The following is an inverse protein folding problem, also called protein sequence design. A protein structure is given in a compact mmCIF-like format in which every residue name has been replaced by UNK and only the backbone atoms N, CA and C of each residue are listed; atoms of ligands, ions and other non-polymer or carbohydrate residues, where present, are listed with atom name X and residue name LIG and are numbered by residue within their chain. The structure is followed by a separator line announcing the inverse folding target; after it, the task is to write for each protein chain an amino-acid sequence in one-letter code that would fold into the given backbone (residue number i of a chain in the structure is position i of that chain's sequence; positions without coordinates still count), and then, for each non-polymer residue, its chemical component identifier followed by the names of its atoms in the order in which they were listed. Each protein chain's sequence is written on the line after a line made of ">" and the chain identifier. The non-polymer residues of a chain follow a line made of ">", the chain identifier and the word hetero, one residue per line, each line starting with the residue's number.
data_IF_982208189270
#
_entry.id   IF_982208189270
#
_cell.length_a   1.000
_cell.length_b   1.000
_cell.length_c   1.000
_cell.angle_alpha   90.00
_cell.angle_beta   90.00
_cell.angle_gamma   90.00
#
_symmetry.space_group_name_H-M   'P 1'
#
loop_
_entity.id
_entity.type
_entity.pdbx_description
1 polymer ?
#
# COMPACT_ATOMS: atom_id res chain seq x y z
N UNK A 1 -33.08 9.55 -54.49
CA UNK A 1 -32.28 9.36 -53.22
C UNK A 1 -32.16 10.14 -52.14
N UNK A 2 -33.26 9.49 -51.35
CA UNK A 2 -33.82 11.48 -50.45
C UNK A 2 -32.57 12.11 -49.75
N UNK A 3 -32.91 12.93 -49.41
CA UNK A 3 -32.35 14.08 -48.34
C UNK A 3 -32.30 13.18 -46.91
N UNK A 4 -32.90 12.47 -46.66
CA UNK A 4 -33.22 11.39 -45.37
C UNK A 4 -31.95 11.18 -45.38
N UNK A 5 -31.74 10.16 -46.11
CA UNK A 5 -30.08 8.99 -46.72
C UNK A 5 -29.12 10.08 -46.36
N UNK A 6 -28.79 11.17 -46.23
CA UNK A 6 -27.85 12.52 -46.46
C UNK A 6 -27.76 12.85 -45.24
N UNK A 7 -29.28 13.17 -44.53
CA UNK A 7 -29.09 13.63 -43.24
C UNK A 7 -28.78 12.79 -42.15
N UNK A 8 -29.16 11.48 -42.46
CA UNK A 8 -28.77 10.00 -41.61
C UNK A 8 -27.13 9.69 -41.71
N UNK A 9 -26.50 9.94 -42.86
CA UNK A 9 -25.34 9.71 -42.57
C UNK A 9 -24.50 11.06 -42.13
N UNK A 10 -25.04 12.23 -41.96
CA UNK A 10 -23.98 13.44 -41.32
C UNK A 10 -24.36 13.09 -40.18
N UNK A 11 -25.88 12.92 -39.12
CA UNK A 11 -25.62 12.09 -37.54
C UNK A 11 -24.74 11.79 -37.32
N UNK A 12 -24.26 10.75 -37.90
CA UNK A 12 -23.56 9.31 -38.17
C UNK A 12 -22.15 9.70 -37.55
N UNK A 13 -22.08 10.70 -38.52
CA UNK A 13 -20.36 11.52 -38.28
C UNK A 13 -20.23 12.00 -37.25
N UNK A 14 -21.09 12.82 -37.11
CA UNK A 14 -21.30 13.79 -35.30
C UNK A 14 -21.29 13.40 -33.86
N UNK A 15 -21.23 11.73 -34.19
CA UNK A 15 -21.12 11.21 -33.21
C UNK A 15 -19.88 11.05 -32.51
N UNK A 16 -19.15 11.98 -31.15
CA UNK A 16 -18.01 11.90 -30.93
C UNK A 16 -18.00 10.77 -30.08
N UNK A 17 -17.05 9.50 -30.58
CA UNK A 17 -16.24 8.60 -29.91
C UNK A 17 -15.98 8.48 -28.76
N UNK A 18 -16.72 8.22 -27.88
CA UNK A 18 -16.60 8.34 -26.19
C UNK A 18 -14.96 7.63 -26.12
N UNK A 19 -13.80 7.69 -26.63
CA UNK A 19 -12.71 6.83 -26.39
C UNK A 19 -12.76 6.86 -24.69
N UNK A 20 -13.49 5.93 -24.07
CA UNK A 20 -12.97 5.47 -22.76
C UNK A 20 -11.50 5.15 -22.85
N UNK A 21 -10.74 5.67 -22.88
CA UNK A 21 -9.54 5.27 -22.50
C UNK A 21 -9.40 4.22 -20.69
N UNK A 22 -9.50 3.03 -20.70
CA UNK A 22 -9.46 2.48 -19.47
C UNK A 22 -7.54 2.12 -19.71
N UNK A 23 -7.01 2.98 -18.26
CA UNK A 23 -5.94 3.21 -18.19
C UNK A 23 -5.36 1.59 -17.88
N UNK A 24 -4.83 0.76 -18.57
CA UNK A 24 -4.33 -0.47 -18.51
C UNK A 24 -3.00 -0.37 -17.83
N UNK A 25 -3.05 -0.55 -16.98
CA UNK A 25 -1.72 -0.94 -16.09
C UNK A 25 -1.19 -1.68 -16.95
N UNK A 26 0.18 -1.49 -17.50
CA UNK A 26 0.98 -1.68 -18.45
C UNK A 26 2.04 -2.68 -17.45
N UNK A 27 2.53 -3.64 -17.16
CA UNK A 27 3.03 -4.10 -16.36
C UNK A 27 4.85 -3.75 -16.82
N UNK A 28 5.22 -3.65 -15.80
CA UNK A 28 6.76 -3.58 -16.17
C UNK A 28 7.32 -4.92 -16.76
N UNK A 29 8.42 -4.56 -18.15
CA UNK A 29 8.65 -5.57 -18.99
C UNK A 29 10.56 -6.64 -17.38
N UNK A 30 10.05 -6.74 -16.61
CA UNK A 30 11.53 -6.71 -16.27
C UNK A 30 12.04 -8.44 -17.12
N UNK A 31 13.64 -8.15 -17.49
CA UNK A 31 14.42 -8.75 -17.78
C UNK A 31 15.24 -8.91 -17.06
N UNK A 32 16.20 -9.78 -16.40
CA UNK A 32 17.29 -10.03 -15.79
C UNK A 32 18.00 -10.93 -16.65
N UNK A 33 19.55 -10.33 -16.74
CA UNK A 33 20.39 -10.77 -17.48
C UNK A 33 21.11 -11.22 -16.96
N UNK A 34 21.79 -12.85 -17.38
CA UNK A 34 22.83 -13.85 -16.86
C UNK A 34 23.38 -13.99 -17.82
N UNK A 35 24.43 -13.30 -18.07
CA UNK A 35 25.70 -13.38 -19.31
C UNK A 35 25.19 -12.85 -20.35
N UNK A 36 25.13 -13.73 -21.08
CA UNK A 36 24.92 -13.19 -22.81
C UNK A 36 23.13 -13.81 -23.00
N UNK A 37 22.74 -14.89 -21.85
CA UNK A 37 21.25 -15.05 -21.86
C UNK A 37 20.50 -14.46 -20.92
N UNK A 38 19.61 -13.87 -21.49
CA UNK A 38 18.56 -12.74 -20.77
C UNK A 38 17.26 -13.91 -20.23
N UNK A 39 17.05 -13.99 -18.53
CA UNK A 39 15.94 -14.58 -18.49
C UNK A 39 14.65 -13.62 -18.42
N UNK A 40 13.48 -13.90 -19.34
CA UNK A 40 12.62 -12.84 -19.47
C UNK A 40 11.63 -13.65 -18.45
N UNK A 41 11.14 -13.08 -17.52
CA UNK A 41 9.93 -12.62 -16.72
C UNK A 41 8.76 -13.14 -17.62
N UNK A 42 8.13 -13.92 -17.27
CA UNK A 42 6.19 -14.18 -17.34
C UNK A 42 5.15 -12.81 -17.01
N UNK A 43 4.86 -12.33 -18.05
CA UNK A 43 3.76 -11.42 -17.78
C UNK A 43 2.65 -11.47 -16.62
N UNK A 44 2.71 -10.59 -15.67
CA UNK A 44 1.40 -11.09 -14.98
C UNK A 44 0.15 -11.33 -15.43
N UNK A 45 -0.65 -12.15 -15.18
CA UNK A 45 -1.36 -12.80 -15.74
C UNK A 45 -2.61 -13.09 -14.88
N UNK A 46 -4.34 -12.54 -15.19
CA UNK A 46 -5.45 -12.97 -14.66
C UNK A 46 -5.63 -14.86 -14.49
N UNK A 47 -5.82 -14.89 -12.78
CA UNK A 47 -5.81 -16.32 -12.84
C UNK A 47 -6.49 -16.51 -12.08
N UNK A 48 -7.99 -15.54 -11.52
CA UNK A 48 -9.38 -15.38 -11.50
C UNK A 48 -10.09 -14.91 -11.60
N UNK A 49 -11.27 -14.32 -11.16
CA UNK A 49 -11.98 -13.20 -11.75
C UNK A 49 -11.77 -11.85 -11.14
N UNK A 50 -11.02 -12.16 -9.85
CA UNK A 50 -10.50 -11.08 -9.29
C UNK A 50 -9.14 -11.08 -8.48
N UNK A 51 -8.52 -12.11 -9.27
CA UNK A 51 -7.09 -12.20 -8.36
C UNK A 51 -6.05 -12.19 -10.20
N UNK A 52 -4.83 -11.66 -9.47
CA UNK A 52 -3.88 -11.25 -10.51
C UNK A 52 -2.42 -12.38 -9.98
N UNK A 53 -1.79 -13.48 -11.01
CA UNK A 53 -0.86 -14.25 -10.36
C UNK A 53 0.26 -13.61 -11.15
N UNK A 54 1.16 -13.47 -10.19
CA UNK A 54 2.66 -12.56 -10.26
C UNK A 54 3.68 -13.84 -10.00
N UNK A 55 3.94 -14.13 -11.50
CA UNK A 55 4.75 -15.30 -11.89
C UNK A 55 6.33 -15.39 -11.62
N UNK A 56 6.84 -14.22 -11.09
CA UNK A 56 7.98 -13.56 -11.22
C UNK A 56 8.82 -14.35 -10.39
N UNK A 57 8.55 -14.93 -8.95
CA UNK A 57 9.38 -15.83 -7.96
C UNK A 57 9.71 -16.87 -8.61
N UNK A 58 8.74 -17.84 -9.14
CA UNK A 58 8.66 -18.71 -10.06
C UNK A 58 9.53 -19.26 -11.06
N UNK A 59 9.65 -18.23 -11.90
CA UNK A 59 10.39 -17.81 -12.52
C UNK A 59 11.96 -17.45 -12.32
N UNK A 60 12.06 -16.83 -11.31
CA UNK A 60 13.50 -16.74 -10.57
C UNK A 60 13.73 -17.83 -10.20
N UNK A 61 13.07 -18.59 -9.39
CA UNK A 61 13.87 -19.81 -8.58
C UNK A 61 14.05 -20.67 -9.43
N UNK A 62 13.05 -21.13 -10.75
CA UNK A 62 13.61 -22.14 -12.08
C UNK A 62 14.95 -21.75 -12.28
N UNK A 63 14.95 -20.44 -12.85
CA UNK A 63 16.44 -20.23 -13.81
C UNK A 63 17.63 -20.41 -12.58
N UNK A 64 17.52 -19.45 -11.08
CA UNK A 64 18.32 -20.16 -10.44
C UNK A 64 19.31 -21.78 -10.32
N UNK A 65 17.78 -22.62 -10.18
CA UNK A 65 17.96 -23.66 -10.60
C UNK A 65 18.63 -24.13 -11.73
N UNK A 66 18.25 -23.66 -12.57
CA UNK A 66 18.90 -24.57 -14.27
C UNK A 66 20.49 -23.66 -14.11
N UNK A 67 20.78 -22.95 -13.54
CA UNK A 67 22.17 -22.38 -13.78
C UNK A 67 23.01 -22.81 -12.60
N UNK A 68 22.32 -23.18 -11.61
CA UNK A 68 23.21 -24.28 -10.37
C UNK A 68 23.53 -25.61 -10.70
N UNK A 69 22.33 -26.23 -11.74
CA UNK A 69 22.87 -27.77 -12.03
C UNK A 69 23.79 -27.58 -13.22
N UNK A 70 23.79 -26.30 -14.26
CA UNK A 70 24.39 -26.17 -15.09
C UNK A 70 26.37 -25.93 -14.60
N UNK A 71 26.87 -25.18 -13.61
CA UNK A 71 27.50 -24.75 -13.05
C UNK A 71 28.35 -26.37 -12.20
N UNK A 72 27.11 -27.44 -11.39
CA UNK A 72 27.70 -28.53 -11.15
C UNK A 72 28.01 -29.72 -11.82
N UNK A 73 27.42 -29.29 -13.05
CA UNK A 73 27.84 -30.13 -14.28
C UNK A 73 29.17 -29.80 -14.86
N UNK A 74 29.77 -28.35 -14.77
CA UNK A 74 31.11 -28.38 -15.23
C UNK A 74 31.96 -29.09 -14.18
N UNK A 75 31.45 -28.63 -12.84
CA UNK A 75 32.47 -28.79 -11.79
C UNK A 75 32.74 -30.35 -11.55
N UNK A 76 31.44 -31.33 -11.89
CA UNK A 76 31.47 -32.60 -12.24
C UNK A 76 32.76 -33.18 -13.04
N UNK A 77 32.51 -32.28 -14.64
CA UNK A 77 33.79 -32.91 -15.26
C UNK A 77 35.15 -32.53 -14.77
N UNK A 78 35.29 -31.65 -14.11
CA UNK A 78 36.50 -30.85 -13.90
C UNK A 78 37.46 -32.14 -12.87
N UNK A 79 36.30 -32.69 -12.11
CA UNK A 79 36.37 -33.23 -10.92
C UNK A 79 37.14 -34.85 -11.43
N UNK A 80 36.15 -35.51 -12.05
CA UNK A 80 36.31 -36.77 -13.26
C UNK A 80 37.57 -36.56 -13.90
N UNK A 81 38.33 -35.22 -14.64
CA UNK A 81 39.48 -35.32 -15.14
C UNK A 81 40.60 -35.14 -14.18
N UNK A 82 40.43 -34.65 -12.73
CA UNK A 82 41.63 -34.77 -11.84
C UNK A 82 41.32 -36.14 -11.49
N UNK A 83 40.31 -36.77 -11.20
CA UNK A 83 40.54 -37.88 -10.50
C UNK A 83 40.85 -38.93 -11.76
N UNK A 84 40.86 -38.80 -12.95
CA UNK A 84 41.23 -40.00 -14.12
C UNK A 84 42.72 -39.65 -14.32
N UNK A 85 42.96 -38.15 -14.25
CA UNK A 85 44.92 -37.88 -14.21
C UNK A 85 45.25 -38.84 -13.04
N UNK A 86 45.04 -38.65 -11.87
CA UNK A 86 45.37 -39.16 -10.90
C UNK A 86 45.59 -40.77 -10.78
N UNK A 87 44.55 -41.28 -11.27
CA UNK A 87 44.41 -42.44 -11.78
C UNK A 87 45.80 -42.83 -12.62
N UNK A 88 45.91 -42.46 -13.75
CA UNK A 88 46.97 -42.75 -14.91
C UNK A 88 48.22 -42.62 -14.03
N UNK A 89 48.44 -41.13 -13.21
CA UNK A 89 49.54 -41.18 -12.79
C UNK A 89 50.39 -42.00 -11.52
N UNK A 90 49.28 -42.66 -10.62
CA UNK A 90 49.22 -43.31 -9.39
C UNK A 90 50.71 -44.16 -9.41
N UNK A 91 50.83 -44.67 -10.48
CA UNK A 91 52.04 -46.18 -10.85
C UNK A 91 51.81 -46.93 -9.43
N UNK A 92 50.77 -47.15 -9.52
CA UNK A 92 50.75 -48.49 -8.64
C UNK A 92 50.13 -48.56 -7.04
N UNK A 93 50.43 -46.79 -6.93
CA UNK A 93 50.15 -47.08 -5.37
C UNK A 93 48.47 -46.94 -4.77
N UNK A 94 48.01 -47.91 -4.23
CA UNK A 94 47.14 -48.09 -3.82
C UNK A 94 46.27 -46.80 -3.31
N UNK A 95 47.16 -45.93 -2.26
CA UNK A 95 46.56 -44.72 -1.85
C UNK A 95 46.21 -43.31 -2.32
N UNK A 96 47.07 -43.49 -3.53
CA UNK A 96 46.31 -42.51 -4.97
C UNK A 96 45.66 -43.02 -5.89
N UNK A 97 45.41 -44.19 -5.90
CA UNK A 97 44.37 -45.36 -6.60
C UNK A 97 42.91 -44.87 -6.04
N UNK A 98 43.06 -45.16 -4.56
CA UNK A 98 42.16 -44.72 -3.61
C UNK A 98 41.58 -43.44 -3.84
N UNK A 99 42.50 -42.41 -3.77
CA UNK A 99 41.92 -40.89 -4.04
C UNK A 99 41.47 -40.42 -5.33
N UNK A 100 41.81 -41.27 -6.01
CA UNK A 100 41.23 -40.82 -7.50
C UNK A 100 39.96 -41.27 -7.46
N UNK A 101 39.71 -42.55 -7.03
CA UNK A 101 38.53 -43.20 -7.19
C UNK A 101 37.64 -42.48 -6.75
N UNK A 102 37.77 -41.83 -5.58
CA UNK A 102 37.10 -40.95 -4.20
C UNK A 102 36.60 -39.99 -5.19
N UNK A 103 37.74 -38.82 -5.71
CA UNK A 103 37.29 -37.76 -6.64
C UNK A 103 36.25 -38.13 -7.98
N UNK A 104 36.34 -39.17 -8.13
CA UNK A 104 35.15 -39.47 -9.50
C UNK A 104 33.83 -39.95 -8.89
N UNK A 105 34.01 -40.93 -8.31
CA UNK A 105 32.61 -41.54 -6.96
C UNK A 105 31.82 -39.98 -6.77
N UNK A 106 32.76 -38.77 -5.76
CA UNK A 106 32.11 -37.99 -5.58
C UNK A 106 31.46 -36.40 -6.41
N UNK A 107 32.02 -36.74 -7.55
CA UNK A 107 31.59 -36.32 -8.44
C UNK A 107 30.47 -36.73 -9.10
N UNK A 108 30.37 -37.75 -9.27
CA UNK A 108 29.32 -38.41 -9.85
C UNK A 108 28.13 -38.62 -8.78
N UNK A 109 28.36 -38.72 -7.89
CA UNK A 109 27.38 -38.99 -6.73
C UNK A 109 26.92 -37.36 -6.52
N UNK A 110 27.40 -36.52 -6.57
CA UNK A 110 27.08 -35.00 -6.07
C UNK A 110 26.26 -34.56 -7.52
N UNK A 111 26.46 -34.72 -8.42
CA UNK A 111 25.56 -34.68 -9.68
C UNK A 111 24.53 -35.58 -9.77
N UNK A 112 24.26 -36.87 -9.35
CA UNK A 112 23.61 -37.35 -9.63
C UNK A 112 22.53 -36.69 -8.40
N UNK A 113 22.83 -36.44 -7.17
CA UNK A 113 22.22 -35.99 -6.07
C UNK A 113 21.47 -34.66 -6.84
N UNK A 114 22.25 -33.81 -7.31
CA UNK A 114 21.52 -32.64 -7.97
C UNK A 114 20.58 -32.37 -9.23
N UNK A 115 20.40 -33.84 -9.88
CA UNK A 115 19.73 -34.21 -11.35
C UNK A 115 18.15 -34.92 -11.06
N UNK A 116 18.74 -36.01 -9.62
CA UNK A 116 17.47 -36.63 -9.22
C UNK A 116 16.92 -35.87 -7.67
N UNK A 117 17.78 -34.88 -7.58
CA UNK A 117 16.67 -34.13 -6.34
C UNK A 117 15.53 -33.35 -7.06
N UNK A 118 15.09 -32.79 -8.72
CA UNK A 118 14.11 -32.52 -9.27
C UNK A 118 13.24 -33.91 -9.13
N UNK A 119 13.70 -35.24 -9.42
CA UNK A 119 12.92 -36.47 -9.37
C UNK A 119 12.36 -36.36 -8.41
N UNK A 120 13.01 -36.76 -6.99
CA UNK A 120 12.57 -36.60 -5.78
C UNK A 120 11.37 -36.02 -5.34
N UNK A 121 11.73 -34.37 -5.75
CA UNK A 121 10.86 -33.44 -5.11
C UNK A 121 9.53 -33.78 -6.02
N UNK A 122 9.83 -33.94 -7.22
CA UNK A 122 8.74 -34.20 -7.88
C UNK A 122 7.60 -34.97 -7.49
N UNK A 123 8.35 -36.25 -7.67
CA UNK A 123 7.38 -37.47 -6.85
C UNK A 123 6.91 -37.44 -5.77
N UNK A 124 7.50 -36.52 -4.48
CA UNK A 124 6.71 -36.53 -3.43
C UNK A 124 5.57 -35.68 -3.24
N UNK A 125 5.84 -34.73 -4.32
CA UNK A 125 4.81 -33.66 -4.24
C UNK A 125 5.07 -32.79 -5.10
N UNK A 126 4.17 -32.77 -6.57
CA UNK A 126 4.34 -31.76 -7.90
C UNK A 126 4.58 -30.34 -7.54
N UNK A 127 3.50 -30.00 -6.57
CA UNK A 127 3.77 -28.37 -6.12
C UNK A 127 5.21 -27.69 -5.49
N UNK A 128 6.05 -28.70 -5.00
CA UNK A 128 7.38 -28.39 -4.67
C UNK A 128 8.35 -27.48 -5.91
N UNK A 129 8.36 -28.20 -6.76
CA UNK A 129 8.54 -27.73 -8.34
C UNK A 129 7.95 -26.91 -8.76
N UNK A 130 6.60 -27.10 -9.21
CA UNK A 130 5.55 -26.18 -9.68
C UNK A 130 5.19 -25.16 -8.41
N UNK A 131 6.01 -24.04 -8.84
CA UNK A 131 5.91 -23.09 -7.76
C UNK A 131 4.97 -22.29 -8.35
N UNK A 132 4.06 -22.05 -7.85
CA UNK A 132 2.75 -20.87 -8.21
C UNK A 132 3.31 -19.39 -8.18
N UNK A 133 2.68 -18.66 -8.83
CA UNK A 133 2.99 -17.32 -8.57
C UNK A 133 2.23 -16.76 -7.77
N UNK A 134 2.68 -15.27 -7.01
CA UNK A 134 1.95 -14.78 -6.01
C UNK A 134 0.84 -14.52 -6.70
N UNK A 135 -0.12 -15.18 -5.58
CA UNK A 135 -1.93 -14.58 -6.22
C UNK A 135 -1.71 -13.37 -4.87
N UNK A 136 -2.16 -12.64 -6.16
CA UNK A 136 -2.75 -10.92 -5.34
C UNK A 136 -4.30 -10.90 -5.58
N UNK A 137 -5.38 -10.90 -4.84
CA UNK A 137 -6.65 -10.96 -4.47
C UNK A 137 -6.86 -9.39 -4.85
N UNK A 138 -7.66 -8.73 -5.41
CA UNK A 138 -8.28 -7.60 -5.18
C UNK A 138 -9.89 -7.46 -4.89
N UNK A 139 -9.08 -7.81 -3.47
CA UNK A 139 -10.56 -7.55 -2.67
C UNK A 139 -10.81 -5.89 -2.80
N UNK A 140 -12.26 -5.59 -2.48
CA UNK A 140 -12.41 -4.24 -1.98
C UNK A 140 -12.17 -4.26 -0.73
N UNK A 141 -11.70 -2.62 0.05
CA UNK A 141 -11.00 -3.05 0.87
C UNK A 141 -12.42 -3.30 2.41
N UNK A 142 -13.44 -3.46 1.92
CA UNK A 142 -14.72 -3.88 2.37
C UNK A 142 -14.97 -5.14 2.72
N UNK A 143 -14.42 -6.07 1.92
CA UNK A 143 -14.33 -7.73 1.90
C UNK A 143 -12.86 -7.85 2.82
N UNK A 144 -12.03 -7.39 2.69
CA UNK A 144 -10.86 -7.64 3.58
C UNK A 144 -10.72 -7.54 5.16
N UNK A 145 -12.21 -6.35 5.34
CA UNK A 145 -11.80 -5.67 6.55
C UNK A 145 -13.09 -6.82 7.23
N UNK A 146 -14.11 -7.55 6.57
CA UNK A 146 -14.89 -8.40 7.24
C UNK A 146 -13.74 -10.18 7.86
N UNK A 147 -13.50 -10.23 6.96
CA UNK A 147 -12.74 -11.51 7.38
C UNK A 147 -11.22 -10.85 8.21
N UNK A 148 -11.11 -10.04 8.51
CA UNK A 148 -10.11 -9.73 9.42
C UNK A 148 -11.01 -9.37 10.71
N UNK A 149 -11.84 -9.38 10.64
CA UNK A 149 -12.93 -8.93 11.92
C UNK A 149 -13.24 -10.37 12.59
N UNK A 150 -13.40 -11.45 11.55
CA UNK A 150 -13.71 -12.69 12.09
C UNK A 150 -12.63 -13.24 13.06
N UNK A 151 -11.58 -12.80 12.29
CA UNK A 151 -10.13 -13.20 13.08
C UNK A 151 -10.03 -12.84 14.40
N UNK A 152 -10.75 -11.88 14.94
CA UNK A 152 -11.02 -10.92 16.29
C UNK A 152 -9.34 -10.00 16.35
N UNK A 153 -8.89 -9.65 14.46
CA UNK A 153 -7.50 -8.60 14.99
C UNK A 153 -8.12 -7.39 15.44
N UNK A 154 -9.29 -6.68 15.05
CA UNK A 154 -9.84 -5.58 15.00
C UNK A 154 -10.64 -5.36 16.46
N UNK A 155 -10.19 -6.45 17.46
CA UNK A 155 -11.57 -6.23 18.09
C UNK A 155 -11.80 -5.17 19.22
N UNK A 156 -10.40 -4.37 19.74
CA UNK A 156 -9.71 -3.44 20.37
C UNK A 156 -9.74 -1.95 19.53
N UNK A 157 -10.14 -1.96 18.31
CA UNK A 157 -10.15 -0.99 17.11
C UNK A 157 -11.72 0.03 17.69
N UNK A 158 -11.51 0.92 17.50
CA UNK A 158 -12.88 2.04 17.11
C UNK A 158 -12.55 2.17 15.75
N UNK A 159 -13.34 0.95 14.99
CA UNK A 159 -13.68 1.64 13.55
C UNK A 159 -14.51 1.82 13.15
N UNK A 160 -15.00 2.19 11.93
CA UNK A 160 -16.55 2.90 11.10
C UNK A 160 -17.23 2.10 11.11
N UNK A 161 -17.20 0.29 11.51
CA UNK A 161 -18.65 -0.42 11.19
C UNK A 161 -19.03 -0.82 12.85
N UNK A 162 -18.37 0.03 13.79
CA UNK A 162 -18.88 -0.72 15.68
C UNK A 162 -18.51 0.30 16.41
N UNK A 163 -18.09 1.02 16.51
CA UNK A 163 -17.98 2.81 17.58
C UNK A 163 -18.17 3.99 17.14
N UNK A 164 -17.58 4.41 15.79
CA UNK A 164 -18.27 5.54 15.64
C UNK A 164 -19.67 6.05 14.88
N UNK A 165 -20.02 4.66 14.58
CA UNK A 165 -21.45 4.57 14.25
C UNK A 165 -22.48 5.01 15.24
N UNK A 166 -22.31 5.14 16.19
CA UNK A 166 -23.21 4.99 17.47
C UNK A 166 -23.15 6.95 18.06
N UNK A 167 -22.20 7.64 16.95
CA UNK A 167 -22.63 8.90 17.37
C UNK A 167 -23.82 9.56 17.29
N UNK A 168 -24.26 9.96 18.58
CA UNK A 168 -25.12 10.63 17.59
C UNK A 168 -25.08 12.13 16.97
N UNK A 169 -26.13 12.39 16.50
CA UNK A 169 -26.07 13.67 15.24
C UNK A 169 -26.04 15.35 16.41
N UNK A 170 -25.35 15.69 16.21
CA UNK A 170 -25.37 17.50 16.55
C UNK A 170 -25.94 18.31 15.64
N UNK A 171 -26.83 19.38 15.48
CA UNK A 171 -27.09 20.61 14.44
C UNK A 171 -25.73 21.42 14.67
N UNK A 172 -25.40 21.85 13.60
CA UNK A 172 -23.99 22.74 12.81
C UNK A 172 -24.74 23.59 13.63
N UNK A 173 -23.33 24.40 14.02
CA UNK A 173 -23.92 26.17 14.50
C UNK A 173 -24.51 26.58 13.21
N UNK A 174 -25.13 28.21 14.06
CA UNK A 174 -26.12 28.84 12.71
C UNK A 174 -25.00 29.56 12.26
N UNK A 175 -23.90 29.95 12.18
CA UNK A 175 -22.88 30.54 12.08
C UNK A 175 -22.31 29.96 11.16
N UNK A 176 -22.18 28.77 11.11
CA UNK A 176 -21.48 27.71 9.98
C UNK A 176 -22.09 27.75 8.65
N UNK A 177 -23.59 28.05 8.39
CA UNK A 177 -24.13 28.58 7.08
C UNK A 177 -24.19 29.88 6.67
N UNK A 178 -22.81 31.20 7.25
CA UNK A 178 -22.52 32.21 6.58
C UNK A 178 -21.31 32.01 5.82
N UNK A 179 -20.58 30.86 5.57
CA UNK A 179 -19.16 30.89 5.15
C UNK A 179 -19.44 29.85 3.85
N UNK A 180 -18.67 30.15 2.82
CA UNK A 180 -18.37 29.03 1.72
C UNK A 180 -17.77 28.00 1.91
N UNK A 181 -17.93 26.66 2.23
CA UNK A 181 -16.86 25.79 2.32
C UNK A 181 -16.51 24.87 0.90
N UNK A 182 -16.93 25.36 0.16
CA UNK A 182 -16.65 24.75 -1.49
C UNK A 182 -17.77 23.17 -1.72
N UNK A 183 -18.71 23.40 -0.96
CA UNK A 183 -20.07 22.50 -0.67
C UNK A 183 -18.96 21.20 -0.85
N UNK A 184 -18.15 20.92 0.42
CA UNK A 184 -17.65 19.92 1.61
C UNK A 184 -17.94 20.54 2.49
N UNK A 185 -19.11 19.26 2.89
CA UNK A 185 -19.65 19.15 4.22
C UNK A 185 -18.76 18.86 5.11
N UNK A 186 -17.45 18.04 5.02
CA UNK A 186 -16.74 17.43 5.76
C UNK A 186 -15.59 19.09 6.44
N UNK A 187 -15.11 20.24 5.27
CA UNK A 187 -14.73 21.44 5.88
C UNK A 187 -15.82 21.79 7.39
N UNK A 188 -16.83 21.87 6.96
CA UNK A 188 -17.73 22.47 7.48
C UNK A 188 -17.97 21.67 8.81
N UNK A 189 -17.94 20.73 9.17
CA UNK A 189 -18.32 20.00 10.16
C UNK A 189 -16.83 19.87 11.24
N UNK A 190 -15.49 19.81 10.33
CA UNK A 190 -14.40 20.21 10.99
C UNK A 190 -14.83 21.95 11.72
N UNK A 191 -14.98 22.67 10.65
CA UNK A 191 -15.45 24.08 11.46
C UNK A 191 -15.71 24.27 12.43
N UNK A 192 -17.29 23.58 12.44
CA UNK A 192 -17.97 23.34 14.10
C UNK A 192 -16.94 22.94 15.00
N UNK A 193 -15.96 21.95 14.70
CA UNK A 193 -15.73 20.90 15.95
C UNK A 193 -14.73 21.95 16.28
N UNK A 194 -13.61 22.94 15.65
CA UNK A 194 -12.39 23.63 15.77
C UNK A 194 -12.83 24.58 16.36
N UNK A 195 -13.97 25.73 15.83
CA UNK A 195 -14.27 27.11 16.31
C UNK A 195 -15.63 26.84 16.61
N UNK A 196 -16.67 26.46 16.57
CA UNK A 196 -18.09 26.74 16.52
C UNK A 196 -18.38 27.61 15.00
N UNK A 197 -17.41 27.33 14.02
CA UNK A 197 -18.02 28.45 13.11
C UNK A 197 -17.36 30.36 13.68
N UNK A 198 -16.74 29.97 14.38
CA UNK A 198 -16.40 31.39 15.17
C UNK A 198 -15.07 32.08 14.06
N UNK A 199 -14.66 33.12 13.20
CA UNK A 199 -13.84 33.16 12.63
C UNK A 199 -12.73 34.05 13.63
N UNK A 200 -13.45 34.83 15.08
CA UNK A 200 -12.16 35.32 15.37
C UNK A 200 -11.70 34.33 16.57
N UNK A 201 -11.82 32.81 16.43
CA UNK A 201 -11.47 31.85 17.60
C UNK A 201 -10.10 32.31 17.75
N UNK A 202 -9.36 31.86 18.86
CA UNK A 202 -7.51 31.42 19.32
C UNK A 202 -7.49 31.03 20.29
N UNK A 203 -6.58 29.57 20.16
CA UNK A 203 -7.04 28.55 20.89
C UNK A 203 -5.36 29.14 21.94
N UNK A 204 -5.25 28.43 23.39
CA UNK A 204 -4.47 28.89 23.88
C UNK A 204 -2.72 28.23 23.55
N UNK A 205 -2.90 27.19 22.44
CA UNK A 205 -1.78 26.86 21.57
C UNK A 205 -1.38 27.50 20.67
N UNK A 206 -2.34 28.60 20.07
CA UNK A 206 -2.33 29.67 19.02
C UNK A 206 -2.26 29.66 17.67
N UNK A 207 -3.65 28.46 18.04
CA UNK A 207 -4.41 28.00 16.32
C UNK A 207 -5.09 29.16 16.09
N UNK A 208 -6.11 29.28 14.95
CA UNK A 208 -6.28 30.76 14.83
C UNK A 208 -7.32 30.67 13.55
N UNK A 209 -8.61 31.42 13.70
CA UNK A 209 -9.23 31.31 12.83
C UNK A 209 -10.37 30.59 12.78
N UNK A 210 -11.16 30.32 11.95
CA UNK A 210 -12.46 29.64 11.50
C UNK A 210 -12.44 28.32 11.51
N UNK A 211 -10.53 28.10 11.36
CA UNK A 211 -10.28 26.32 10.81
C UNK A 211 -9.40 26.29 11.96
N UNK A 212 -8.94 27.22 13.25
CA UNK A 212 -8.12 26.85 14.05
C UNK A 212 -6.38 26.10 13.40
N UNK A 213 -6.30 27.09 12.16
CA UNK A 213 -4.42 26.30 11.61
C UNK A 213 -3.56 27.39 12.68
N UNK A 214 -2.65 26.39 12.99
CA UNK A 214 -1.60 27.55 13.14
C UNK A 214 -1.14 28.01 12.52
N UNK A 215 -0.15 29.43 12.89
CA UNK A 215 0.14 30.49 11.64
C UNK A 215 1.46 29.28 10.69
N UNK A 216 2.47 28.64 11.37
CA UNK A 216 3.38 28.33 11.12
C UNK A 216 2.89 27.13 9.62
N UNK A 217 1.70 26.21 10.30
CA UNK A 217 0.93 25.53 9.27
C UNK A 217 0.44 26.18 8.17
N UNK A 218 -0.56 27.49 8.48
CA UNK A 218 -0.82 28.20 7.39
C UNK A 218 -0.03 28.95 6.46
N UNK A 219 1.19 29.30 7.04
CA UNK A 219 2.38 30.22 6.38
C UNK A 219 3.02 28.72 4.94
N UNK A 220 3.46 27.44 5.80
CA UNK A 220 3.27 26.66 5.21
C UNK A 220 2.54 26.01 3.92
N UNK A 221 1.12 25.89 4.11
CA UNK A 221 0.12 25.96 3.42
C UNK A 221 0.63 26.76 2.49
N UNK A 222 0.21 28.10 2.44
CA UNK A 222 0.01 29.58 1.45
C UNK A 222 1.54 29.74 1.02
N UNK A 223 2.63 29.05 1.52
CA UNK A 223 4.11 29.24 0.90
C UNK A 223 3.96 30.56 0.90
N UNK A 224 3.83 31.37 1.76
CA UNK A 224 3.89 32.87 2.44
C UNK A 224 3.91 33.24 4.05
N UNK A 225 4.14 33.99 4.45
CA UNK A 225 3.83 34.24 5.77
C UNK A 225 2.16 34.66 6.01
N UNK A 226 1.80 34.30 6.49
CA UNK A 226 0.45 34.03 7.45
C UNK A 226 0.11 34.48 8.73
N UNK A 227 -0.20 35.66 8.84
CA UNK A 227 -0.44 36.16 10.59
C UNK A 227 -1.74 35.13 11.17
N UNK A 228 -2.01 35.24 12.49
CA UNK A 228 -2.92 34.80 13.36
C UNK A 228 -4.23 35.76 12.95
N UNK A 229 -4.22 36.98 12.74
CA UNK A 229 -5.02 38.59 12.64
C UNK A 229 -5.58 37.90 10.73
N UNK A 230 -4.68 37.51 10.12
CA UNK A 230 -4.83 37.27 8.50
C UNK A 230 -6.05 36.09 8.71
N UNK A 231 -5.48 34.89 9.31
CA UNK A 231 -6.60 33.97 9.39
C UNK A 231 -8.31 34.75 10.38
N UNK A 232 -8.08 35.36 11.36
CA UNK A 232 -9.38 35.83 11.75
C UNK A 232 -10.03 36.38 11.19
N UNK A 233 -9.38 37.95 10.27
CA UNK A 233 -9.83 38.54 9.31
C UNK A 233 -10.28 37.80 8.06
N UNK A 234 -9.55 36.45 7.90
CA UNK A 234 -10.20 36.09 6.24
C UNK A 234 -10.15 34.93 6.68
N UNK A 235 -11.91 34.24 6.48
CA UNK A 235 -12.80 33.26 7.15
C UNK A 235 -12.26 32.32 5.52
N UNK A 236 -12.84 32.61 4.85
CA UNK A 236 -12.21 32.18 3.32
C UNK A 236 -10.77 31.32 2.77
N UNK A 237 -9.74 31.90 3.70
CA UNK A 237 -8.25 31.92 2.94
C UNK A 237 -8.18 31.16 4.55
N UNK A 238 -8.91 30.96 5.98
CA UNK A 238 -8.49 29.68 6.57
C UNK A 238 -9.19 28.48 6.20
N UNK A 239 -10.37 28.28 5.35
CA UNK A 239 -11.20 27.42 4.72
C UNK A 239 -10.66 26.69 3.29
N UNK A 240 -9.95 27.90 2.69
CA UNK A 240 -8.93 27.38 1.38
C UNK A 240 -7.51 26.48 1.92
N UNK A 241 -6.94 27.18 2.90
CA UNK A 241 -5.69 26.68 3.34
C UNK A 241 -5.97 25.09 4.70
N UNK A 242 -7.43 24.85 4.81
CA UNK A 242 -7.66 23.81 5.82
C UNK A 242 -8.04 23.08 4.63
N UNK A 243 -8.92 23.01 3.22
CA UNK A 243 -8.90 21.89 2.32
C UNK A 243 -7.90 21.36 1.76
N UNK A 244 -6.87 22.79 1.73
CA UNK A 244 -5.48 22.18 0.76
C UNK A 244 -4.69 21.04 2.05
N UNK A 245 -4.36 21.51 3.37
CA UNK A 245 -4.06 20.96 4.12
C UNK A 245 -4.38 19.05 4.32
N UNK A 246 -6.37 19.07 4.24
CA UNK A 246 -6.44 17.90 3.97
C UNK A 246 -6.04 17.33 2.78
N UNK A 247 -6.57 17.69 1.58
CA UNK A 247 -6.18 16.89 0.27
C UNK A 247 -4.26 16.49 -0.33
N UNK A 248 -3.43 17.48 0.59
CA UNK A 248 -2.27 17.27 0.59
C UNK A 248 -1.75 15.51 1.27
N UNK A 249 -2.59 15.49 2.02
CA UNK A 249 -2.83 14.14 2.93
C UNK A 249 -3.59 12.81 1.89
N UNK A 250 -4.16 12.53 1.31
CA UNK A 250 -5.60 11.82 0.46
C UNK A 250 -4.71 10.81 0.73
N UNK A 251 -3.38 10.14 -0.24
CA UNK A 251 -3.06 8.98 0.30
C UNK A 251 -2.87 8.23 1.35
N UNK A 252 -2.90 9.32 2.34
CA UNK A 252 -3.03 8.53 3.93
C UNK A 252 -4.15 8.18 4.39
N UNK A 253 -5.24 9.00 4.35
CA UNK A 253 -6.74 9.14 4.57
C UNK A 253 -7.73 8.56 3.72
N UNK A 254 -7.64 8.52 2.30
CA UNK A 254 -8.22 7.71 1.22
C UNK A 254 -9.87 8.29 1.04
N UNK A 255 -9.37 9.57 1.45
CA UNK A 255 -11.32 10.09 1.80
C UNK A 255 -11.88 9.83 2.68
N UNK A 256 -11.20 9.23 3.76
CA UNK A 256 -12.00 8.18 4.94
C UNK A 256 -12.08 9.78 5.73
N UNK A 257 -13.40 10.10 6.02
CA UNK A 257 -13.80 11.10 7.18
C UNK A 257 -13.35 11.16 8.69
N UNK A 258 -13.13 9.47 9.17
CA UNK A 258 -12.73 9.75 10.65
C UNK A 258 -11.17 9.79 10.59
N UNK A 259 -10.32 9.29 9.52
CA UNK A 259 -8.71 9.36 9.40
C UNK A 259 -8.46 11.05 8.74
N UNK A 260 -9.72 11.98 8.30
CA UNK A 260 -9.09 13.23 7.72
C UNK A 260 -10.23 14.08 9.22
N UNK A 261 -10.34 14.05 10.32
CA UNK A 261 -10.61 13.87 11.62
C UNK A 261 -9.66 14.07 12.70
N UNK A 262 -8.82 12.71 12.53
CA UNK A 262 -8.18 12.40 13.42
C UNK A 262 -6.77 13.13 13.03
N UNK A 263 -6.32 12.90 11.44
CA UNK A 263 -5.19 13.44 10.79
C UNK A 263 -5.40 15.01 11.21
N UNK A 264 -6.63 15.94 10.95
CA UNK A 264 -6.33 17.15 11.04
C UNK A 264 -5.90 17.63 12.54
N UNK A 265 -6.68 17.13 13.23
CA UNK A 265 -6.01 17.68 15.25
C UNK A 265 -4.88 17.36 15.52
N UNK A 266 -4.48 15.93 15.05
CA UNK A 266 -2.96 15.55 15.95
C UNK A 266 -2.22 15.08 14.60
N UNK A 267 -2.19 15.16 13.13
CA UNK A 267 -1.37 14.90 12.14
C UNK A 267 -1.28 13.61 11.56
N UNK A 268 -1.18 14.07 10.29
CA UNK A 268 -1.20 12.93 9.02
C UNK A 268 -0.03 11.91 9.60
N UNK A 269 0.57 11.91 10.35
CA UNK A 269 1.98 11.58 9.81
C UNK A 269 2.06 10.12 9.73
N UNK A 270 2.55 9.25 9.90
CA UNK A 270 2.33 7.50 10.42
C UNK A 270 3.80 7.30 11.00
N UNK A 271 4.46 7.73 11.32
CA UNK A 271 5.27 7.83 12.10
C UNK A 271 5.74 8.39 13.46
N UNK A 272 6.18 8.32 14.90
CA UNK A 272 6.11 8.97 16.07
C UNK A 272 7.26 9.91 15.69
N UNK A 273 7.04 11.17 16.03
CA UNK A 273 7.97 12.36 16.31
C UNK A 273 8.04 13.15 17.11
N UNK A 274 9.09 13.79 17.38
CA UNK A 274 9.88 14.12 18.74
C UNK A 274 8.28 15.10 19.50
N UNK A 275 6.68 15.58 18.69
CA UNK A 275 5.93 16.22 18.92
C UNK A 275 4.80 14.89 19.68
N UNK A 276 4.94 13.76 19.68
CA UNK A 276 4.11 12.77 20.19
C UNK A 276 3.68 11.68 18.81
N UNK A 277 3.18 10.68 19.15
CA UNK A 277 2.23 9.62 18.24
C UNK A 277 1.35 10.38 17.64
N UNK A 278 1.54 10.59 16.36
CA UNK A 278 0.66 10.53 15.33
C UNK A 278 -0.93 9.70 15.20
N UNK A 279 -1.87 10.18 14.88
CA UNK A 279 -3.30 9.83 14.97
C UNK A 279 -3.22 8.57 13.90
N UNK A 280 -2.44 8.58 12.76
CA UNK A 280 -2.35 7.97 11.68
C UNK A 280 -1.11 7.02 11.71
N UNK A 281 -0.62 6.86 12.85
CA UNK A 281 0.58 6.16 12.99
C UNK A 281 -0.52 4.57 13.69
N UNK A 282 0.70 3.67 13.59
CA UNK A 282 0.10 2.02 13.57
C UNK A 282 -0.05 2.56 15.42
N UNK A 283 -0.94 1.83 16.13
CA UNK A 283 -0.72 1.37 17.11
C UNK A 283 0.06 0.00 17.56
N UNK A 284 0.89 0.18 18.89
CA UNK A 284 1.48 -0.92 19.35
C UNK A 284 0.40 -1.71 20.05
N UNK A 285 -0.21 -1.07 20.88
CA UNK A 285 -1.14 -1.76 21.69
C UNK A 285 -2.22 -2.12 21.36
N UNK A 286 -2.81 -1.76 20.13
CA UNK A 286 -3.93 -2.40 19.10
C UNK A 286 -3.19 -2.81 18.02
N UNK A 287 -3.17 -4.08 17.94
CA UNK A 287 -2.62 -4.44 16.27
C UNK A 287 -3.32 -4.91 14.96
N UNK A 288 -3.19 -3.93 14.12
CA UNK A 288 -3.85 -3.89 13.11
C UNK A 288 -4.26 -2.37 12.93
N UNK A 289 -4.62 -1.56 14.15
CA UNK A 289 -5.16 -0.11 13.99
C UNK A 289 -4.34 0.84 14.09
N UNK A 290 -5.20 2.05 13.78
CA UNK A 290 -4.31 3.38 13.29
C UNK A 290 -4.54 3.79 15.00
N UNK A 291 -3.35 4.76 15.70
CA UNK A 291 -3.01 4.88 17.44
C UNK A 291 -4.31 5.25 17.72
N UNK A 292 -5.15 6.08 17.13
CA UNK A 292 -6.10 7.10 17.46
C UNK A 292 -7.39 6.16 17.88
N UNK A 293 -7.19 5.09 16.95
CA UNK A 293 -8.40 4.06 16.45
C UNK A 293 -8.26 2.90 18.03
N UNK A 294 -6.92 2.57 18.77
CA UNK A 294 -7.17 2.13 20.00
C UNK A 294 -7.56 2.14 21.12
N UNK A 295 -8.80 1.21 21.33
CA UNK A 295 -9.75 1.68 22.90
C UNK A 295 -8.97 1.48 23.81
N UNK A 296 -8.11 0.61 23.80
CA UNK A 296 -7.27 0.10 25.35
C UNK A 296 -6.47 1.34 26.00
N UNK A 297 -5.48 2.23 24.73
CA UNK A 297 -4.21 2.94 25.36
C UNK A 297 -3.98 3.61 23.65
N UNK A 298 -4.89 4.52 23.82
CA UNK A 298 -5.07 5.31 22.66
C UNK A 298 -3.46 6.13 22.40
N UNK A 299 -2.46 6.07 22.90
CA UNK A 299 -0.99 6.94 23.26
C UNK A 299 -1.07 8.20 23.50
N UNK A 300 -2.00 8.51 24.11
CA UNK A 300 -2.39 10.06 24.43
C UNK A 300 -3.15 10.88 23.37
N UNK A 301 -4.00 10.09 22.49
CA UNK A 301 -4.25 10.38 21.09
C UNK A 301 -6.41 10.43 21.76
N UNK A 302 -6.35 10.50 23.13
CA UNK A 302 -7.89 10.18 23.54
C UNK A 302 -8.57 12.04 23.37
N UNK A 303 -7.82 13.08 23.46
CA UNK A 303 -8.85 14.33 22.68
C UNK A 303 -8.56 13.82 21.55
N UNK A 304 -7.77 13.36 20.46
CA UNK A 304 -8.49 13.56 18.94
C UNK A 304 -9.94 11.97 18.77
N UNK A 305 -9.36 10.96 19.91
CA UNK A 305 -10.85 10.43 19.91
C UNK A 305 -12.19 10.80 19.45
N UNK A 306 -12.19 11.91 20.45
CA UNK A 306 -12.94 13.03 21.01
C UNK A 306 -13.75 14.07 20.38
N UNK A 307 -12.25 14.38 19.38
CA UNK A 307 -12.17 15.71 18.18
C UNK A 307 -13.19 14.47 17.01
N UNK A 308 -12.46 13.61 16.69
CA UNK A 308 -13.27 12.80 15.40
C UNK A 308 -14.96 12.59 16.16
N UNK A 309 -15.01 12.08 16.79
CA UNK A 309 -16.59 12.25 17.32
C UNK A 309 -17.75 13.37 17.21
N UNK A 310 -16.84 14.42 17.60
CA UNK A 310 -17.38 15.56 17.62
C UNK A 310 -17.66 15.84 15.66
N UNK A 311 -16.81 16.05 14.83
CA UNK A 311 -16.46 16.27 13.97
C UNK A 311 -17.54 15.13 13.01
N UNK A 312 -17.62 13.87 13.06
CA UNK A 312 -18.77 12.97 12.61
C UNK A 312 -20.31 13.16 13.07
N UNK A 313 -20.39 14.11 14.44
CA UNK A 313 -21.93 14.09 15.25
C UNK A 313 -21.86 15.53 13.98
N UNK A 314 -21.41 16.64 13.97
CA UNK A 314 -21.70 17.45 13.35
C UNK A 314 -21.81 17.15 11.48
N UNK A 315 -21.06 16.09 11.24
CA UNK A 315 -21.43 15.39 9.24
C UNK A 315 -22.77 14.79 9.99
N UNK A 316 -23.11 14.19 10.61
CA UNK A 316 -24.35 13.52 10.63
C UNK A 316 -25.48 14.23 11.07
N UNK A 317 -25.69 15.24 11.36
CA UNK A 317 -26.48 16.38 11.84
C UNK A 317 -26.92 17.83 10.45
N UNK A 318 -25.44 17.35 9.58
CA UNK A 318 -25.42 18.51 8.67
C UNK A 318 -26.79 18.25 7.43
#
# INVERSE_FOLDING_TARGET
>A
MSRIIRFIFLVFLLIPTFVLAADEMKPPNLVVKFGDNAVTFSPVQPCGEKSFCIPWISDYISALYQYSVGIAAILAMVMIMVGGFLWLTSAGSPDRVGKAKEFITSAIMGLALALFSFVILYTINPRLVGLQGLELVSTTEREAWKEREKLGVYADCKHENAYFFNVSSQTLPADCSNYNFMNNINLMAIAAAESGCNPNAQSPAGACGLMQLLPATASRLAGRNVTCDELKSNPDLSIQLANKYINQNHSVHQGNLYHIAAGYNSGFGTQPTAGGLPALARSVDCPGCYAYECKTKPGGLAETQKYVENVVSYRNGA
#
